data_IF_666531729614
#
_entry.id   IF_666531729614
#
_cell.length_a   1.000
_cell.length_b   1.000
_cell.length_c   1.000
_cell.angle_alpha   90.00
_cell.angle_beta   90.00
_cell.angle_gamma   90.00
#
_symmetry.space_group_name_H-M   'P 1'
#
loop_
_entity.id
_entity.type
_entity.pdbx_description
1 polymer ?
#
# COMPACT_ATOMS: atom_id res chain seq x y z
N UNK A 1 -16.00 -25.45 7.34
CA UNK A 1 -16.36 -24.38 7.85
C UNK A 1 -15.37 -23.57 8.36
N UNK A 2 -14.68 -23.84 9.54
CA UNK A 2 -13.84 -23.02 10.05
C UNK A 2 -12.48 -22.68 8.62
N UNK A 3 -12.35 -23.01 7.87
CA UNK A 3 -11.03 -22.68 6.75
C UNK A 3 -12.19 -21.90 5.82
N UNK A 4 -13.54 -21.72 5.56
CA UNK A 4 -14.06 -20.85 4.96
C UNK A 4 -14.24 -19.20 5.76
N UNK A 5 -14.30 -19.28 7.01
CA UNK A 5 -14.63 -18.31 8.18
C UNK A 5 -13.57 -17.77 7.60
N UNK A 6 -12.14 -18.46 8.23
CA UNK A 6 -10.54 -18.08 8.08
C UNK A 6 -10.66 -17.03 6.82
N UNK A 7 -10.62 -17.53 5.60
CA UNK A 7 -11.07 -16.90 4.56
C UNK A 7 -11.63 -15.38 4.44
N UNK A 8 -13.21 -15.55 4.91
CA UNK A 8 -13.89 -14.77 5.06
C UNK A 8 -13.46 -14.03 5.42
N UNK A 9 -12.96 -13.71 6.96
CA UNK A 9 -12.24 -13.18 8.06
C UNK A 9 -10.96 -12.31 7.36
N UNK A 10 -10.41 -13.26 6.81
CA UNK A 10 -8.81 -12.70 6.32
C UNK A 10 -9.29 -11.52 4.78
N UNK A 11 -10.41 -11.89 4.31
CA UNK A 11 -10.72 -10.74 3.07
C UNK A 11 -10.88 -9.67 3.68
N UNK A 12 -12.45 -9.49 5.17
CA UNK A 12 -12.72 -8.24 5.29
C UNK A 12 -11.55 -8.18 6.29
N UNK A 13 -10.07 -8.35 6.41
CA UNK A 13 -8.97 -8.00 7.22
C UNK A 13 -8.18 -7.14 5.95
N UNK A 14 -8.19 -7.85 5.15
CA UNK A 14 -7.71 -7.20 4.11
C UNK A 14 -8.17 -5.95 3.51
N UNK A 15 -9.42 -5.96 3.59
CA UNK A 15 -10.27 -4.68 3.14
C UNK A 15 -9.92 -3.50 4.77
N UNK A 16 -9.35 -3.79 5.76
CA UNK A 16 -9.04 -2.73 6.49
C UNK A 16 -7.57 -2.40 6.32
N UNK A 17 -6.72 -3.18 6.07
CA UNK A 17 -5.42 -3.14 5.56
C UNK A 17 -4.87 -2.42 4.21
N UNK A 18 -6.13 -2.50 3.81
CA UNK A 18 -6.13 -1.61 2.00
C UNK A 18 -6.60 -0.58 2.36
N UNK A 19 -7.41 0.20 2.90
CA UNK A 19 -7.66 1.33 3.76
C UNK A 19 -6.95 1.94 4.28
N UNK A 20 -7.01 1.20 5.64
CA UNK A 20 -5.73 2.13 6.70
C UNK A 20 -4.57 2.02 6.34
N UNK A 21 -3.41 1.44 5.89
CA UNK A 21 -2.29 0.74 5.94
C UNK A 21 -1.88 1.40 4.30
N UNK A 22 -1.96 1.01 3.19
CA UNK A 22 -2.18 1.12 1.99
C UNK A 22 -2.46 2.55 1.48
N UNK A 23 -3.80 2.42 1.38
CA UNK A 23 -4.25 3.75 0.81
C UNK A 23 -4.25 5.10 1.51
N UNK A 24 -4.31 4.91 2.91
CA UNK A 24 -4.46 6.46 3.57
C UNK A 24 -2.89 6.13 4.05
N UNK A 25 -2.31 5.42 4.65
CA UNK A 25 -0.92 5.87 5.08
C UNK A 25 0.28 6.25 4.14
N UNK A 26 0.20 5.01 3.30
CA UNK A 26 1.29 5.20 2.14
C UNK A 26 1.07 5.52 1.17
N UNK A 27 0.13 5.56 0.40
CA UNK A 27 0.16 6.39 -0.51
C UNK A 27 -0.61 8.00 -0.64
N UNK A 28 -1.40 7.88 0.26
CA UNK A 28 -1.96 9.67 0.58
C UNK A 28 -1.20 10.09 1.22
N UNK A 29 -0.91 9.83 2.21
CA UNK A 29 -0.12 10.24 3.48
C UNK A 29 1.59 10.71 2.78
N UNK A 30 2.31 9.50 2.99
CA UNK A 30 3.68 8.97 2.77
C UNK A 30 3.99 9.70 1.20
N UNK A 31 3.16 9.30 0.18
CA UNK A 31 3.99 9.59 -1.47
C UNK A 31 3.26 11.11 -2.18
N UNK A 32 2.11 11.47 -1.74
CA UNK A 32 1.45 12.13 -2.37
C UNK A 32 1.66 13.63 -0.94
N UNK A 33 1.70 13.49 0.45
CA UNK A 33 1.67 13.91 1.17
C UNK A 33 0.34 15.19 1.39
N UNK A 34 -0.85 14.23 1.05
CA UNK A 34 -2.44 15.16 1.19
C UNK A 34 -2.57 15.57 2.28
N UNK A 35 -1.89 15.05 3.64
CA UNK A 35 -2.50 15.08 4.76
C UNK A 35 -1.44 15.04 6.05
N UNK A 36 -1.80 15.07 7.02
CA UNK A 36 -0.73 14.59 7.85
C UNK A 36 -1.62 13.34 8.79
N UNK A 37 -1.13 12.21 9.48
CA UNK A 37 -1.85 11.59 10.32
C UNK A 37 -0.95 11.60 12.13
N UNK A 38 -1.45 11.32 13.00
CA UNK A 38 -1.11 11.39 14.54
C UNK A 38 -0.35 9.69 14.18
N UNK A 39 0.85 10.42 14.82
CA UNK A 39 1.65 8.76 15.77
C UNK A 39 1.36 7.51 15.47
N UNK A 40 0.22 7.96 16.79
CA UNK A 40 -0.58 6.41 16.57
C UNK A 40 -1.07 5.47 15.46
N UNK A 41 -1.59 6.58 14.39
CA UNK A 41 -2.28 6.07 13.36
C UNK A 41 -1.38 5.51 12.49
N UNK A 42 0.31 6.11 12.35
CA UNK A 42 1.54 5.82 11.62
C UNK A 42 1.74 4.12 12.17
N UNK A 43 1.67 4.42 13.71
CA UNK A 43 2.38 2.82 14.36
C UNK A 43 1.24 1.37 13.53
N UNK A 44 -0.04 2.09 14.32
CA UNK A 44 -0.92 1.40 13.50
C UNK A 44 -1.28 0.52 12.37
N UNK A 45 -0.81 1.59 11.07
CA UNK A 45 -0.59 1.37 9.73
C UNK A 45 0.49 0.83 9.23
N UNK A 46 1.54 1.54 9.73
CA UNK A 46 2.88 0.41 9.65
C UNK A 46 2.93 -1.27 9.82
N UNK A 47 2.32 -1.50 11.22
CA UNK A 47 2.19 -2.89 11.55
C UNK A 47 1.28 -3.74 10.61
N UNK A 48 0.02 -3.16 9.95
CA UNK A 48 -0.80 -3.35 9.24
C UNK A 48 0.01 -4.47 8.31
N UNK A 49 0.78 -2.78 7.46
CA UNK A 49 1.64 -3.11 6.04
C UNK A 49 2.76 -4.30 6.43
N UNK A 50 3.06 -4.47 7.31
CA UNK A 50 3.98 -5.70 7.87
C UNK A 50 3.52 -7.02 7.69
N UNK A 51 1.98 -7.03 8.07
CA UNK A 51 1.29 -8.37 7.78
C UNK A 51 1.21 -8.80 5.96
N UNK A 52 0.89 -8.25 5.83
CA UNK A 52 0.58 -7.72 4.11
C UNK A 52 1.98 -7.75 3.52
N UNK A 53 2.98 -7.28 3.35
CA UNK A 53 4.08 -6.99 3.24
C UNK A 53 4.43 -7.30 1.24
N UNK A 54 3.79 -6.09 1.01
CA UNK A 54 3.94 -6.25 -0.57
C UNK A 54 5.70 -5.75 -0.73
N UNK A 55 6.33 -4.98 -0.39
CA UNK A 55 7.61 -4.29 0.08
C UNK A 55 7.37 -3.68 1.15
N UNK A 56 8.90 -3.69 1.99
CA UNK A 56 9.33 -2.67 2.85
C UNK A 56 8.23 -1.21 2.49
N UNK A 57 7.86 -0.54 3.89
CA UNK A 57 7.18 0.84 3.69
C UNK A 57 8.18 1.68 3.02
N UNK A 58 9.19 2.17 3.10
CA UNK A 58 10.41 2.82 2.33
C UNK A 58 10.23 2.26 0.90
N UNK A 59 10.72 1.19 0.85
CA UNK A 59 10.81 0.52 -0.87
C UNK A 59 9.22 0.71 -1.70
N UNK A 60 8.57 0.29 -0.99
CA UNK A 60 6.91 0.83 -1.31
C UNK A 60 6.63 2.43 -1.74
N UNK A 61 6.91 2.96 -0.98
CA UNK A 61 7.02 4.80 -0.86
C UNK A 61 7.94 5.52 -2.32
N UNK A 62 9.02 4.43 -2.16
CA UNK A 62 10.46 4.92 -3.15
C UNK A 62 9.89 4.62 -4.22
N UNK A 63 9.66 3.65 -4.27
CA UNK A 63 9.26 3.18 -6.22
C UNK A 63 7.64 4.05 -6.48
N UNK A 64 6.63 4.24 -5.71
CA UNK A 64 5.38 4.73 -6.30
C UNK A 64 5.71 6.19 -6.41
N UNK A 65 6.77 6.95 -5.90
CA UNK A 65 7.20 7.94 -6.19
C UNK A 65 7.96 8.29 -7.24
N UNK A 66 8.99 6.95 -7.60
CA UNK A 66 9.90 7.14 -8.85
C UNK A 66 8.75 6.41 -10.00
N UNK A 67 7.79 5.85 -10.25
CA UNK A 67 6.53 5.94 -10.83
C UNK A 67 6.02 6.62 -11.12
N UNK A 68 5.72 7.93 -10.24
CA UNK A 68 4.81 9.04 -10.24
C UNK A 68 5.54 10.19 -11.29
N UNK A 69 6.84 9.69 -11.60
CA UNK A 69 7.80 10.48 -12.08
C UNK A 69 7.96 9.90 -13.66
N UNK A 70 7.74 8.80 -13.77
CA UNK A 70 8.33 8.29 -15.28
C UNK A 70 7.28 6.96 -15.63
N UNK A 71 5.90 7.37 -15.06
CA UNK A 71 5.02 6.64 -15.04
C UNK A 71 5.10 6.32 -16.97
N UNK A 72 4.72 4.76 -17.04
CA UNK A 72 4.26 3.68 -18.33
C UNK A 72 5.53 4.15 -19.08
N UNK A 73 6.93 4.87 -18.46
CA UNK A 73 7.97 4.72 -19.44
C UNK A 73 9.20 3.72 -18.92
N UNK A 74 10.26 3.86 -19.52
CA UNK A 74 11.56 2.75 -19.48
C UNK A 74 11.86 2.56 -17.83
N UNK A 75 11.63 3.88 -17.33
CA UNK A 75 12.64 3.83 -15.91
C UNK A 75 11.51 3.79 -15.33
N UNK A 76 9.81 3.85 -15.21
CA UNK A 76 9.10 3.24 -14.32
C UNK A 76 9.28 1.70 -13.47
N UNK A 77 9.61 1.93 -12.38
CA UNK A 77 10.12 0.25 -11.59
C UNK A 77 8.90 -0.45 -11.80
N UNK A 78 7.87 -0.36 -11.93
CA UNK A 78 6.56 -1.11 -12.32
C UNK A 78 5.74 -1.06 -13.69
N UNK A 79 6.27 -0.34 -14.39
CA UNK A 79 5.63 -0.53 -15.81
C UNK A 79 5.37 -1.88 -16.74
N UNK A 80 3.97 -2.76 -16.63
CA UNK A 80 3.93 -4.04 -17.07
C UNK A 80 4.49 -3.92 -18.25
N UNK A 81 4.38 -3.17 -19.18
CA UNK A 81 5.31 -2.82 -20.69
C UNK A 81 6.60 -3.06 -20.63
N UNK A 82 7.41 -2.75 -20.00
CA UNK A 82 9.04 -2.62 -19.78
C UNK A 82 9.62 -3.85 -18.73
N UNK A 83 8.55 -3.91 -17.42
CA UNK A 83 9.66 -5.03 -16.68
C UNK A 83 8.80 -6.09 -16.85
N UNK A 84 7.49 -6.15 -17.84
CA UNK A 84 6.25 -6.93 -18.11
C UNK A 84 5.68 -7.50 -17.09
N UNK A 85 3.91 -7.90 -18.16
CA UNK A 85 2.80 -7.94 -17.03
C UNK A 85 2.85 -9.35 -16.38
N UNK A 86 3.30 -10.01 -16.46
CA UNK A 86 3.42 -11.32 -14.98
C UNK A 86 4.50 -11.06 -14.28
N UNK A 87 5.51 -10.26 -14.38
CA UNK A 87 6.21 -9.89 -13.28
C UNK A 87 5.63 -8.85 -11.86
N UNK A 88 4.99 -7.97 -13.27
CA UNK A 88 4.45 -7.10 -12.57
C UNK A 88 2.91 -7.31 -11.80
N UNK A 89 2.18 -8.16 -12.21
CA UNK A 89 1.04 -8.87 -11.82
C UNK A 89 1.32 -9.59 -10.76
N UNK A 90 2.20 -10.80 -10.73
CA UNK A 90 2.46 -11.78 -9.33
C UNK A 90 3.45 -11.01 -8.35
N UNK A 91 4.20 -8.86 -8.69
CA UNK A 91 4.80 -8.99 -7.67
C UNK A 91 6.28 -9.00 -7.77
N UNK A 92 6.84 -10.03 -8.49
CA UNK A 92 8.01 -10.68 -8.91
C UNK A 92 9.33 -9.72 -9.70
N UNK A 93 9.27 -8.85 -9.51
CA UNK A 93 10.31 -7.80 -9.46
C UNK A 93 11.31 -7.21 -9.13
N UNK A 94 12.24 -7.07 -8.85
CA UNK A 94 13.35 -6.40 -8.62
C UNK A 94 13.84 -4.67 -9.11
N UNK A 95 14.15 -3.85 -8.21
CA UNK A 95 14.13 -2.67 -8.16
C UNK A 95 15.83 -2.72 -7.95
N UNK A 96 16.39 -2.42 -9.31
CA UNK A 96 17.78 -2.36 -9.42
C UNK A 96 18.42 -1.44 -8.37
N UNK A 97 18.02 0.22 -8.64
CA UNK A 97 18.30 0.79 -7.75
C UNK A 97 16.76 2.35 -7.98
N UNK A 98 16.91 2.72 -6.69
CA UNK A 98 16.27 3.64 -6.64
C UNK A 98 16.76 5.07 -6.17
N UNK A 99 17.12 6.08 -6.71
CA UNK A 99 17.29 7.23 -6.49
C UNK A 99 17.07 7.81 -5.20
N UNK A 100 17.97 8.12 -4.38
CA UNK A 100 18.10 8.87 -3.12
C UNK A 100 16.78 9.66 -3.32
N UNK A 101 16.66 10.90 -3.94
CA UNK A 101 15.86 11.47 -4.26
C UNK A 101 14.24 11.05 -3.64
N UNK A 102 14.12 10.05 -3.75
CA UNK A 102 12.96 9.33 -3.81
C UNK A 102 12.86 9.03 -2.24
N UNK A 103 13.64 8.82 -2.00
CA UNK A 103 13.42 8.07 -0.64
C UNK A 103 13.93 9.00 0.58
N UNK A 104 14.80 9.92 0.30
CA UNK A 104 15.29 10.46 1.09
C UNK A 104 14.98 11.23 2.93
N UNK A 105 13.59 11.76 2.41
CA UNK A 105 12.84 12.20 3.65
C UNK A 105 12.04 11.07 4.63
N UNK A 106 12.12 9.83 4.09
CA UNK A 106 11.35 8.70 4.49
C UNK A 106 12.43 7.83 6.00
N UNK A 107 13.87 7.95 5.43
CA UNK A 107 14.94 8.04 6.88
C UNK A 107 14.89 8.48 7.86
N UNK A 108 14.58 9.72 7.54
CA UNK A 108 14.50 10.34 8.73
C UNK A 108 13.27 10.13 10.34
N UNK A 109 12.88 9.64 9.58
CA UNK A 109 11.53 8.65 10.56
C UNK A 109 11.92 7.29 10.76
N UNK A 110 12.28 7.21 12.06
CA UNK A 110 12.53 5.81 12.66
C UNK A 110 11.87 4.63 12.48
N UNK A 111 10.35 4.81 12.73
CA UNK A 111 9.68 4.07 12.43
C UNK A 111 9.75 3.49 11.38
N UNK A 112 9.61 4.13 9.99
CA UNK A 112 9.99 4.08 8.57
C UNK A 112 11.44 2.81 8.50
N UNK A 113 12.33 3.24 8.93
CA UNK A 113 13.59 2.77 8.88
C UNK A 113 13.61 1.47 9.89
N UNK A 114 13.30 1.08 11.05
CA UNK A 114 12.68 -0.09 11.93
C UNK A 114 11.83 -0.79 10.98
N UNK A 115 10.92 -0.67 10.42
CA UNK A 115 9.99 -1.65 9.58
C UNK A 115 10.84 -2.05 8.36
N UNK A 116 11.87 -0.74 7.56
CA UNK A 116 12.48 -1.38 6.59
C UNK A 116 14.05 -2.55 6.47
N UNK A 117 14.56 -2.18 7.83
CA UNK A 117 15.81 -3.10 8.63
C UNK A 117 14.90 -4.40 9.10
N UNK A 118 14.02 -4.25 9.53
CA UNK A 118 13.77 -5.68 10.44
C UNK A 118 12.37 -6.42 9.26
N UNK A 119 12.25 -6.01 8.07
CA UNK A 119 10.88 -6.67 7.57
C UNK A 119 10.98 -7.87 7.30
N UNK A 120 11.71 -8.60 7.15
CA UNK A 120 12.05 -10.31 7.23
C UNK A 120 11.39 -10.97 8.06
N UNK A 121 12.30 -10.04 9.34
CA UNK A 121 12.22 -10.87 10.88
C UNK A 121 10.61 -11.06 11.43
N UNK A 122 10.22 -9.25 11.28
CA UNK A 122 8.96 -8.94 11.35
C UNK A 122 7.66 -9.91 10.91
N UNK A 123 7.99 -10.32 9.17
CA UNK A 123 7.06 -11.37 8.17
C UNK A 123 6.96 -12.47 9.32
N UNK A 124 8.44 -13.19 9.88
CA UNK A 124 8.37 -14.28 9.62
C UNK A 124 8.25 -14.59 11.31
N UNK A 125 8.15 -13.66 12.00
CA UNK A 125 7.49 -13.85 13.23
C UNK A 125 5.94 -13.53 13.38
N UNK A 126 5.32 -12.51 12.42
CA UNK A 126 4.22 -12.85 12.18
C UNK A 126 3.46 -13.99 11.79
N UNK A 127 4.55 -14.54 11.01
CA UNK A 127 3.60 -15.74 10.24
C UNK A 127 3.94 -16.99 11.59
N UNK A 128 4.98 -17.53 12.05
CA UNK A 128 5.15 -18.27 13.16
C UNK A 128 4.41 -18.00 14.52
N UNK A 129 3.82 -16.56 14.90
CA UNK A 129 3.24 -16.93 16.01
C UNK A 129 1.50 -16.85 15.47
N UNK A 130 1.28 -16.37 14.55
CA UNK A 130 -0.24 -16.20 14.07
C UNK A 130 0.18 -17.97 13.84
N UNK A 131 0.22 -18.87 12.73
CA UNK A 131 0.31 -20.47 13.22
C UNK A 131 0.42 -21.05 13.98
N UNK A 132 1.37 -20.75 15.04
CA UNK A 132 0.97 -21.34 16.73
C UNK A 132 -0.07 -21.21 17.35
N UNK A 133 -0.84 -19.75 17.03
CA UNK A 133 -2.17 -19.77 17.73
C UNK A 133 -3.38 -20.79 16.88
N UNK A 134 -2.99 -20.72 15.36
CA UNK A 134 -3.85 -21.88 14.88
C UNK A 134 -3.74 -21.47 13.48
N UNK A 135 -3.35 -22.48 12.19
CA UNK A 135 -3.46 -22.56 10.83
C UNK A 135 -4.66 -22.05 10.43
N UNK A 136 -5.74 -21.68 10.92
CA UNK A 136 -6.70 -20.98 10.61
C UNK A 136 -6.87 -19.49 10.99
N UNK A 137 -5.99 -19.46 12.08
CA UNK A 137 -5.66 -17.66 12.42
C UNK A 137 -4.73 -17.05 11.67
N UNK A 138 -3.49 -18.26 10.99
CA UNK A 138 -2.78 -17.69 10.38
C UNK A 138 -3.39 -17.54 9.11
N UNK A 139 -4.08 -18.21 8.39
CA UNK A 139 -4.76 -18.21 6.70
C UNK A 139 -5.35 -16.60 6.84
N UNK A 140 -6.26 -16.33 7.87
CA UNK A 140 -7.09 -15.44 7.65
C UNK A 140 -6.33 -13.98 8.58
N UNK A 141 -5.52 -14.46 8.84
CA UNK A 141 -4.69 -12.71 9.93
C UNK A 141 -3.66 -12.80 8.98
N UNK A 142 -3.03 -13.10 8.22
CA UNK A 142 -1.64 -13.19 7.93
C UNK A 142 -1.26 -13.64 6.21
N UNK A 143 -1.49 -15.02 5.75
CA UNK A 143 -1.35 -15.41 4.66
C UNK A 143 -2.69 -14.81 3.80
N UNK A 144 -3.81 -14.63 4.17
CA UNK A 144 -4.58 -13.79 3.00
C UNK A 144 -4.79 -12.54 2.70
N UNK A 145 -4.51 -11.98 3.53
CA UNK A 145 -3.83 -9.96 3.35
C UNK A 145 -2.62 -10.07 2.54
N UNK A 146 -1.44 -11.26 2.80
CA UNK A 146 -0.28 -10.78 2.00
C UNK A 146 -0.60 -11.40 0.47
N UNK A 147 -1.69 -12.33 0.26
CA UNK A 147 -1.83 -12.96 -0.66
C UNK A 147 -2.67 -11.39 -1.64
N UNK A 148 -3.38 -10.99 -0.72
CA UNK A 148 -4.71 -9.85 -1.16
C UNK A 148 -3.94 -8.88 -1.84
N UNK A 149 -2.79 -8.36 -1.05
CA UNK A 149 -1.80 -7.08 -1.05
C UNK A 149 -0.88 -7.34 -2.35
N UNK A 150 -0.57 -8.35 -2.82
CA UNK A 150 0.11 -8.81 -4.16
C UNK A 150 -0.65 -9.00 -4.90
N UNK A 151 -1.94 -9.13 -5.22
CA UNK A 151 -3.05 -8.97 -6.25
C UNK A 151 -3.10 -8.05 -6.60
N UNK A 152 -3.71 -7.05 -5.50
CA UNK A 152 -4.07 -6.03 -5.46
C UNK A 152 -3.08 -5.25 -6.18
N UNK A 153 -1.88 -5.36 -5.69
CA UNK A 153 -1.24 -3.92 -6.02
C UNK A 153 -1.07 -4.32 -7.97
N UNK A 154 -0.73 -5.87 -8.03
CA UNK A 154 -0.42 -6.08 -8.92
C UNK A 154 -1.58 -5.63 -10.32
N UNK A 155 -2.42 -5.62 -9.76
CA UNK A 155 -3.85 -5.97 -11.14
C UNK A 155 -3.98 -4.21 -10.83
N UNK A 156 -3.29 -3.43 -10.10
CA UNK A 156 -3.02 -1.64 -9.99
C UNK A 156 -2.35 -1.39 -11.12
N UNK A 157 -0.93 -2.01 -11.09
CA UNK A 157 -0.15 -1.49 -11.78
C UNK A 157 -0.12 -2.49 -13.27
N UNK A 158 -0.67 -3.22 -13.55
CA UNK A 158 -1.31 -3.69 -14.71
C UNK A 158 -2.56 -3.33 -15.65
N UNK A 159 -3.62 -3.60 -15.25
CA UNK A 159 -5.23 -3.49 -15.38
C UNK A 159 -5.26 -1.57 -15.18
N UNK A 160 -4.85 -1.62 -13.48
CA UNK A 160 -4.83 -0.01 -14.04
C UNK A 160 -4.11 1.14 -14.67
N UNK A 161 -3.21 0.75 -15.48
CA UNK A 161 -1.88 1.20 -16.10
C UNK A 161 -2.57 0.35 -17.74
N UNK A 162 -3.43 -0.28 -17.79
CA UNK A 162 -3.98 -0.79 -19.60
C UNK A 162 -3.91 0.10 -20.41
N UNK A 163 -3.64 1.09 -19.89
CA UNK A 163 -3.87 2.68 -21.12
C UNK A 163 -3.22 3.97 -20.37
N UNK A 164 -2.25 4.53 -21.64
CA UNK A 164 -1.20 5.86 -20.71
C UNK A 164 -2.10 6.18 -20.10
N UNK A 165 -1.32 6.99 -18.68
CA UNK A 165 -2.37 7.96 -17.58
C UNK A 165 -2.67 7.59 -16.63
N UNK A 166 -2.91 5.99 -16.77
CA UNK A 166 -3.63 5.16 -16.06
C UNK A 166 -5.38 4.71 -16.71
N UNK A 167 -6.10 3.96 -15.76
CA UNK A 167 -7.62 3.28 -16.08
C UNK A 167 -8.52 3.90 -14.83
N UNK A 168 -9.38 4.16 -14.79
CA UNK A 168 -10.10 4.16 -13.48
C UNK A 168 -11.15 2.81 -13.99
N UNK A 169 -10.76 1.62 -13.04
CA UNK A 169 -11.18 0.57 -12.50
C UNK A 169 -11.68 -0.11 -11.53
N UNK A 170 -13.34 0.64 -11.22
CA UNK A 170 -13.72 0.42 -9.79
C UNK A 170 -13.73 -0.97 -9.26
N UNK A 171 -14.02 -1.50 -10.07
CA UNK A 171 -13.89 -3.35 -9.27
C UNK A 171 -12.81 -3.51 -8.65
N UNK A 172 -11.35 -2.98 -9.23
CA UNK A 172 -10.32 -2.78 -8.54
C UNK A 172 -10.71 -2.62 -6.92
N UNK A 173 -11.45 -1.92 -6.43
CA UNK A 173 -11.63 -1.34 -5.41
C UNK A 173 -11.92 -2.56 -4.08
N UNK A 174 -12.03 -3.40 -4.64
CA UNK A 174 -12.59 -5.02 -4.28
C UNK A 174 -11.36 -5.03 -3.69
N UNK A 175 -10.07 -5.14 -4.05
CA UNK A 175 -8.49 -5.29 -3.44
C UNK A 175 -7.98 -4.12 -2.93
N UNK A 176 -8.59 -3.13 -3.54
CA UNK A 176 -7.18 -2.19 -3.73
C UNK A 176 -8.05 -0.34 -2.70
N UNK A 177 -9.48 -0.41 -1.92
CA UNK A 177 -9.42 0.28 -1.03
C UNK A 177 -9.62 1.57 -2.15
N UNK A 178 -10.78 2.16 -2.78
CA UNK A 178 -10.72 3.28 -3.31
C UNK A 178 -9.66 4.17 -4.13
N UNK A 179 -8.70 3.09 -4.69
CA UNK A 179 -7.49 3.03 -5.32
C UNK A 179 -7.87 2.61 -6.67
N UNK A 180 -8.73 2.36 -6.46
CA UNK A 180 -8.99 2.14 -8.54
C UNK A 180 -9.74 2.98 -9.70
N UNK A 181 -9.75 4.56 -8.94
CA UNK A 181 -10.01 5.70 -9.84
C UNK A 181 -8.68 5.95 -10.12
N UNK A 182 -7.56 5.16 -10.64
CA UNK A 182 -6.04 5.53 -11.17
C UNK A 182 -5.86 6.54 -12.12
N UNK A 183 -6.89 6.76 -13.16
CA UNK A 183 -6.38 7.89 -14.17
C UNK A 183 -7.01 8.92 -13.55
N UNK A 184 -7.73 9.06 -12.66
CA UNK A 184 -8.18 10.63 -11.79
C UNK A 184 -7.40 10.77 -11.13
N UNK A 185 -6.31 9.66 -10.17
CA UNK A 185 -5.48 9.34 -9.59
C UNK A 185 -3.59 10.93 -10.27
N UNK A 186 -3.55 10.17 -11.68
CA UNK A 186 -2.64 10.74 -12.39
C UNK A 186 -2.67 12.24 -12.46
N UNK A 187 -3.84 12.02 -12.91
CA UNK A 187 -4.23 13.69 -13.44
C UNK A 187 -3.94 14.21 -12.07
N UNK A 188 -4.27 14.11 -11.08
CA UNK A 188 -4.42 15.10 -9.94
C UNK A 188 -3.76 14.19 -8.47
N UNK A 189 -2.95 13.46 -8.20
CA UNK A 189 -2.29 12.96 -7.01
C UNK A 189 -2.55 13.94 -5.78
N UNK A 190 -2.60 14.95 -5.78
CA UNK A 190 -2.49 16.00 -4.72
C UNK A 190 -3.73 16.08 -4.58
N UNK A 191 -5.23 15.49 -5.07
CA UNK A 191 -6.66 15.30 -4.43
C UNK A 191 -6.82 14.30 -3.68
N UNK A 192 -7.19 14.23 -2.64
CA UNK A 192 -7.30 13.49 -1.55
C UNK A 192 -9.00 12.83 -2.16
N UNK A 193 -9.98 12.85 -1.80
CA UNK A 193 -11.08 11.69 -2.57
C UNK A 193 -11.00 12.07 -4.08
N UNK A 194 -10.71 10.87 -5.03
CA UNK A 194 -10.85 10.95 -5.98
C UNK A 194 -11.96 10.41 -7.49
N UNK A 195 -12.87 10.02 -6.49
CA UNK A 195 -14.39 9.99 -6.99
C UNK A 195 -14.96 9.44 -6.11
N UNK A 196 -16.86 9.44 -6.25
CA UNK A 196 -17.76 9.84 -5.15
C UNK A 196 -17.51 8.04 -4.80
N UNK A 197 -17.11 7.12 -5.27
CA UNK A 197 -16.68 5.98 -4.28
C UNK A 197 -15.54 5.44 -4.11
N UNK A 198 -15.09 6.52 -3.91
CA UNK A 198 -13.38 6.15 -2.73
C UNK A 198 -12.99 6.28 -2.00
N UNK A 199 -13.92 4.79 -0.95
CA UNK A 199 -13.91 4.74 0.18
C UNK A 199 -12.84 5.15 0.98
N UNK A 200 -11.81 4.57 0.39
CA UNK A 200 -10.31 5.39 1.02
C UNK A 200 -10.40 6.73 1.38
N UNK A 201 -10.66 7.66 0.22
CA UNK A 201 -10.46 8.93 0.13
C UNK A 201 -11.39 9.53 1.15
N UNK A 202 -12.36 9.39 1.24
CA UNK A 202 -13.25 9.52 1.84
C UNK A 202 -13.16 9.49 3.44
N UNK A 203 -12.78 8.43 3.60
CA UNK A 203 -12.35 8.04 5.01
C UNK A 203 -11.22 8.77 5.40
N UNK A 204 -10.33 9.05 4.40
CA UNK A 204 -8.98 10.15 4.85
C UNK A 204 -9.84 11.24 5.25
N UNK A 205 -10.90 11.58 3.96
CA UNK A 205 -11.09 13.13 4.16
C UNK A 205 -11.54 13.56 5.67
N UNK A 206 -12.64 12.58 6.21
CA UNK A 206 -12.96 12.28 7.34
C UNK A 206 -12.03 12.59 8.57
N UNK A 207 -11.20 11.85 8.70
CA UNK A 207 -10.79 11.41 9.96
C UNK A 207 -8.62 12.41 9.81
N UNK A 208 -8.72 13.00 8.82
CA UNK A 208 -7.50 13.56 8.61
C UNK A 208 -7.29 15.09 7.93
N UNK A 209 -8.47 15.61 6.81
CA UNK A 209 -8.30 16.74 6.16
C UNK A 209 -7.42 17.92 6.76
N UNK A 210 -8.02 18.21 8.36
CA UNK A 210 -8.08 19.00 8.69
C UNK A 210 -7.16 18.75 10.21
N UNK A 211 -6.66 17.45 10.25
CA UNK A 211 -5.51 17.42 11.08
C UNK A 211 -3.98 17.35 11.07
N UNK A 212 -4.44 18.90 12.66
CA UNK A 212 -2.69 19.26 12.40
C UNK A 212 -2.36 18.47 13.71
N UNK A 213 -0.70 18.14 13.65
CA UNK A 213 0.29 17.36 13.97
C UNK A 213 0.48 18.47 15.29
N UNK A 214 0.12 18.19 16.67
CA UNK A 214 0.50 18.81 17.43
C UNK A 214 2.09 19.84 17.53
N UNK A 215 2.34 20.45 17.35
CA UNK A 215 4.04 21.35 17.19
C UNK A 215 4.39 20.94 18.74
N UNK A 216 5.63 19.69 18.42
CA UNK A 216 6.32 19.97 19.87
C UNK A 216 6.88 21.18 20.35
N UNK A 217 6.02 21.72 21.55
CA UNK A 217 6.72 22.64 22.34
C UNK A 217 7.69 22.10 22.95
N UNK A 218 8.89 22.54 22.57
CA UNK A 218 10.11 21.93 22.67
C UNK A 218 10.81 22.31 24.68
#
# INVERSE_FOLDING_TARGET
MELTIAILLGIVWSQIISHLGASILLHRHYCHKQFKVPGWFEVMGLSMLMIACIRTPIGWIASHRMHHTHSDGPEDPHSSKYVGFWKVLFTTWDIKKIPTKYAKDLFKNPKLVFCHRHWLKILIAVWVISFLISPYFFIGFALVPFIFAKIGFGLLNTIGHRTPGGANVAWLNLFIAGEGYHKNHHENFKRIRLHKFDTGGWLAERLFKDYEPKRKTT
#
